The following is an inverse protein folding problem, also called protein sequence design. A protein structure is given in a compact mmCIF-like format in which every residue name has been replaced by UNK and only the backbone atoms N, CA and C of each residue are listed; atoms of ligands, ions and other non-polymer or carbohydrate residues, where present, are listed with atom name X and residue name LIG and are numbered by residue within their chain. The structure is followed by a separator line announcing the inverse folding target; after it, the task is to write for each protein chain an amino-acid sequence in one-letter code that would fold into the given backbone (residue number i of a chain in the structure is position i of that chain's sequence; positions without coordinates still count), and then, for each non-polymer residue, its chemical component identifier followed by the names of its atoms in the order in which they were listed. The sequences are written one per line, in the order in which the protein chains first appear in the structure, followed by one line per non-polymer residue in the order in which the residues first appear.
data_IF_902658799061
#
_entry.id   IF_902658799061
#
_cell.length_a   1.000
_cell.length_b   1.000
_cell.length_c   1.000
_cell.angle_alpha   90.00
_cell.angle_beta   90.00
_cell.angle_gamma   90.00
#
_symmetry.space_group_name_H-M   'P 1'
#
loop_
_entity.id
_entity.type
_entity.pdbx_description
1 polymer ?
#
# COMPACT_ATOMS: atom_id res chain seq x y z
N UNK A 1 10.12 -6.79 -1.16
CA UNK A 1 8.64 -6.26 -0.41
C UNK A 1 8.61 -6.84 0.99
N UNK A 2 8.12 -6.19 2.00
CA UNK A 2 8.03 -7.24 3.53
C UNK A 2 6.36 -7.35 3.77
N UNK A 3 6.32 -7.63 5.05
CA UNK A 3 5.15 -7.86 6.08
C UNK A 3 5.33 -6.99 7.17
N UNK A 4 4.87 -5.90 7.42
CA UNK A 4 4.94 -4.92 8.01
C UNK A 4 4.56 -5.49 9.80
N UNK A 5 3.71 -6.56 9.58
CA UNK A 5 3.26 -6.92 11.09
C UNK A 5 4.24 -7.80 11.84
N UNK A 6 5.54 -7.80 11.14
CA UNK A 6 6.58 -9.14 12.06
C UNK A 6 7.35 -7.81 12.22
N UNK A 7 7.19 -6.26 11.92
CA UNK A 7 8.56 -5.65 12.85
C UNK A 7 8.02 -5.92 14.57
N UNK A 8 8.96 -5.64 15.08
CA UNK A 8 9.04 -6.80 16.45
C UNK A 8 8.67 -5.05 17.36
N UNK A 9 9.57 -3.52 16.62
CA UNK A 9 9.38 -2.64 18.09
C UNK A 9 7.62 -2.11 16.65
N UNK A 10 6.81 -2.54 16.32
CA UNK A 10 5.50 -1.74 15.13
C UNK A 10 4.92 -1.31 16.76
N UNK A 11 4.85 -1.63 18.14
CA UNK A 11 3.77 -0.83 18.98
C UNK A 11 4.83 0.38 19.03
N UNK A 12 6.08 0.60 19.49
CA UNK A 12 6.87 1.77 19.43
C UNK A 12 6.56 2.47 18.33
N UNK A 13 6.71 1.92 17.22
CA UNK A 13 6.48 2.76 15.69
C UNK A 13 5.31 4.31 15.74
N UNK A 14 3.85 2.91 16.35
CA UNK A 14 2.91 4.21 16.64
C UNK A 14 3.05 4.79 17.51
N UNK A 15 3.48 4.31 19.25
CA UNK A 15 3.84 5.74 20.01
C UNK A 15 4.32 6.78 19.68
N UNK A 16 5.51 6.73 18.85
CA UNK A 16 6.18 7.81 18.14
C UNK A 16 5.45 8.66 16.82
N UNK A 17 4.77 8.17 15.93
CA UNK A 17 3.51 8.62 15.32
C UNK A 17 2.81 9.49 16.03
N UNK A 18 2.23 8.51 17.08
CA UNK A 18 1.48 9.55 18.15
C UNK A 18 1.81 10.87 18.83
N UNK A 19 2.95 10.46 19.38
CA UNK A 19 3.91 11.74 20.02
C UNK A 19 4.25 12.77 18.92
N UNK A 20 4.03 12.42 17.96
CA UNK A 20 4.26 13.58 16.50
C UNK A 20 3.01 14.08 15.94
N UNK A 21 1.75 13.51 16.20
CA UNK A 21 0.42 13.96 16.02
C UNK A 21 0.47 13.34 14.25
N UNK A 22 1.13 11.95 14.22
CA UNK A 22 1.39 11.62 13.19
C UNK A 22 0.30 10.24 12.52
N UNK A 23 -0.31 10.27 11.25
CA UNK A 23 -1.31 9.25 11.26
C UNK A 23 -0.48 8.21 10.65
N UNK A 24 -0.85 7.01 10.80
CA UNK A 24 0.10 5.52 10.29
C UNK A 24 -1.18 4.97 9.07
N UNK A 25 -0.65 4.84 8.01
CA UNK A 25 -0.99 4.11 7.03
C UNK A 25 -0.67 2.53 6.64
N UNK A 26 -0.94 1.49 7.37
CA UNK A 26 -0.85 -0.04 6.93
C UNK A 26 -0.83 -0.76 5.62
N UNK A 27 0.00 -1.29 4.94
CA UNK A 27 -0.51 -1.97 4.17
C UNK A 27 -0.18 -3.28 4.06
N UNK A 28 -1.01 -4.66 4.63
CA UNK A 28 -0.65 -6.16 5.35
C UNK A 28 -0.97 -7.14 4.49
N UNK A 29 -0.69 -8.01 4.03
CA UNK A 29 -0.57 -9.73 3.42
C UNK A 29 -1.86 -10.25 4.65
N UNK A 30 -2.17 -9.41 5.78
CA UNK A 30 -3.28 -9.88 6.57
C UNK A 30 -3.01 -11.66 7.66
N UNK A 31 -2.23 -11.94 7.20
CA UNK A 31 -1.87 -13.39 7.78
C UNK A 31 -1.28 -13.09 9.52
N UNK A 32 -0.91 -12.04 10.05
CA UNK A 32 -0.57 -11.87 11.37
C UNK A 32 -1.69 -10.65 12.06
N UNK A 33 -2.76 -10.39 11.41
CA UNK A 33 -3.17 -9.88 11.46
C UNK A 33 -4.32 -10.47 12.91
N UNK A 34 -4.50 -11.25 13.41
CA UNK A 34 -5.61 -12.17 14.38
C UNK A 34 -4.17 -11.98 15.39
N UNK A 35 -3.27 -12.36 15.15
CA UNK A 35 -2.13 -12.15 16.11
C UNK A 35 -1.45 -10.93 16.69
N UNK A 36 -1.80 -9.89 15.98
CA UNK A 36 -1.21 -8.31 16.16
C UNK A 36 -2.30 -7.77 16.59
N UNK A 37 -3.97 -8.43 16.90
CA UNK A 37 -5.07 -7.38 16.66
C UNK A 37 -5.00 -6.27 18.18
N UNK A 38 -4.94 -6.56 19.03
CA UNK A 38 -4.63 -5.82 20.16
C UNK A 38 -3.94 -4.82 20.03
N UNK A 39 -2.28 -5.00 19.56
CA UNK A 39 -1.59 -3.85 19.15
C UNK A 39 -2.55 -2.49 18.35
N UNK A 40 -2.59 -3.49 16.84
CA UNK A 40 -3.41 -2.21 15.92
C UNK A 40 -4.41 -1.92 16.57
N UNK A 41 -5.26 -2.81 17.25
CA UNK A 41 -6.41 -1.93 17.77
C UNK A 41 -6.69 -0.83 19.63
N UNK A 42 -5.17 -1.01 19.69
CA UNK A 42 -4.64 0.20 21.00
C UNK A 42 -3.87 1.96 20.10
N UNK A 43 -3.46 0.85 19.26
CA UNK A 43 -2.46 2.29 18.21
C UNK A 43 -3.39 3.38 17.85
N UNK A 44 -3.94 4.21 18.77
CA UNK A 44 -4.59 5.54 18.42
C UNK A 44 -3.91 6.32 17.12
N UNK A 45 -2.90 5.97 16.81
CA UNK A 45 -1.94 6.63 15.80
C UNK A 45 -2.39 5.96 14.15
N UNK A 46 -3.41 4.82 14.42
CA UNK A 46 -3.53 4.43 13.63
C UNK A 46 -4.74 4.83 12.54
N UNK A 47 -4.15 4.94 11.18
CA UNK A 47 -5.33 5.75 10.76
C UNK A 47 -6.47 5.02 9.49
N UNK A 48 -5.08 4.19 8.99
CA UNK A 48 -5.79 3.55 8.06
C UNK A 48 -5.28 2.18 8.04
N UNK A 49 -5.66 1.09 7.71
CA UNK A 49 -5.18 -0.29 7.03
C UNK A 49 -5.53 -0.81 5.96
N UNK A 50 -4.94 -1.40 5.12
CA UNK A 50 -4.86 -1.61 3.50
C UNK A 50 -4.62 -3.58 3.74
N UNK A 51 -5.54 -4.73 3.58
CA UNK A 51 -5.48 -6.06 3.74
C UNK A 51 -5.53 -6.19 2.36
N UNK A 52 -4.62 -7.36 1.50
CA UNK A 52 -4.58 -7.83 0.73
C UNK A 52 -5.22 -9.10 1.00
N UNK A 53 -6.77 -9.12 -0.01
CA UNK A 53 -7.29 -10.41 0.66
C UNK A 53 -6.63 -11.87 -0.39
N UNK A 54 -5.77 -12.03 -1.50
CA UNK A 54 -5.55 -13.13 -2.11
C UNK A 54 -4.41 -13.92 -1.42
N UNK A 55 -3.83 -14.23 -0.02
CA UNK A 55 -2.88 -14.15 0.37
C UNK A 55 -2.68 -15.61 0.62
N UNK A 56 -3.38 -16.77 0.18
CA UNK A 56 -3.60 -18.08 0.30
C UNK A 56 -4.01 -18.78 -1.36
N UNK A 57 -3.82 -18.11 -2.50
CA UNK A 57 -3.76 -18.85 -3.88
C UNK A 57 -2.81 -19.79 -3.95
N UNK A 58 -3.10 -20.93 -4.05
CA UNK A 58 -1.86 -21.83 -4.64
C UNK A 58 -1.31 -22.71 -3.91
N UNK A 59 -2.04 -23.35 -2.64
CA UNK A 59 -1.49 -24.22 -1.70
C UNK A 59 -2.67 -25.24 -2.04
N UNK A 60 -2.32 -26.77 -1.60
CA UNK A 60 -2.98 -28.08 -1.39
C UNK A 60 -3.80 -27.61 0.08
N UNK A 61 -5.35 -28.10 -0.08
CA UNK A 61 -6.27 -27.69 1.44
C UNK A 61 -6.55 -25.91 0.94
N UNK A 62 -6.17 -25.69 0.33
CA UNK A 62 -6.96 -24.19 0.31
C UNK A 62 -8.08 -23.57 0.77
N UNK A 63 -8.94 -24.31 0.50
CA UNK A 63 -10.61 -23.65 1.21
C UNK A 63 -11.20 -23.33 2.34
N UNK A 64 -10.44 -24.52 3.00
CA UNK A 64 -10.78 -24.34 4.63
C UNK A 64 -9.74 -23.04 5.35
N UNK A 65 -8.42 -23.07 4.85
CA UNK A 65 -7.95 -22.19 5.04
C UNK A 65 -8.02 -20.88 4.46
N UNK A 66 -8.60 -20.80 3.21
CA UNK A 66 -9.38 -19.34 2.87
C UNK A 66 -10.08 -18.81 3.78
N UNK A 67 -10.81 -19.62 3.97
CA UNK A 67 -12.55 -19.59 4.78
C UNK A 67 -11.89 -18.75 5.96
N UNK A 68 -11.17 -19.42 6.59
CA UNK A 68 -10.58 -19.35 7.90
C UNK A 68 -9.77 -17.54 8.03
N UNK A 69 -9.03 -17.96 7.12
CA UNK A 69 -7.93 -16.51 6.92
C UNK A 69 -9.03 -14.91 6.69
N UNK A 70 -9.95 -15.32 5.38
CA UNK A 70 -11.45 -14.46 5.39
C UNK A 70 -11.67 -14.04 6.69
N UNK A 71 -12.04 -15.25 7.29
CA UNK A 71 -12.88 -14.88 8.57
C UNK A 71 -12.57 -14.17 9.89
N UNK A 72 -10.60 -14.43 9.78
CA UNK A 72 -9.94 -13.24 10.71
C UNK A 72 -9.71 -12.01 10.15
N UNK A 73 -9.36 -11.83 8.92
CA UNK A 73 -9.50 -10.04 8.38
C UNK A 73 -10.61 -9.82 8.65
N UNK A 74 -11.79 -10.21 8.31
CA UNK A 74 -13.26 -9.79 8.97
C UNK A 74 -13.55 -9.40 9.94
N UNK A 75 -13.53 -10.39 11.23
CA UNK A 75 -13.45 -9.85 12.18
C UNK A 75 -12.47 -9.31 12.97
N UNK A 76 -11.23 -8.84 12.47
CA UNK A 76 -10.39 -7.58 12.64
C UNK A 76 -11.02 -6.16 11.52
N UNK A 77 -11.11 -6.10 10.70
CA UNK A 77 -11.96 -5.43 9.96
C UNK A 77 -13.29 -4.98 10.50
N UNK A 78 -13.79 -5.23 10.79
CA UNK A 78 -15.39 -5.00 11.73
C UNK A 78 -14.87 -4.24 12.70
N UNK A 79 -13.68 -4.71 13.79
CA UNK A 79 -13.99 -4.15 15.22
C UNK A 79 -13.08 -2.78 15.08
N UNK A 80 -11.76 -3.29 13.39
CA UNK A 80 -10.95 -1.50 13.28
C UNK A 80 -11.81 -0.66 12.84
N UNK A 81 -12.85 -0.72 12.11
CA UNK A 81 -13.52 -0.23 11.37
C UNK A 81 -15.10 0.93 12.46
N UNK A 82 -15.07 0.04 13.36
CA UNK A 82 -16.00 0.51 14.79
C UNK A 82 -15.20 1.33 15.55
N UNK A 83 -13.76 1.52 15.73
CA UNK A 83 -13.17 2.12 16.30
C UNK A 83 -12.40 3.13 15.39
N UNK A 84 -13.30 3.73 14.21
CA UNK A 84 -12.72 4.89 13.32
C UNK A 84 -11.81 4.82 12.32
N UNK A 85 -10.78 3.46 12.67
CA UNK A 85 -10.02 3.32 11.47
C UNK A 85 -10.71 3.09 10.29
N UNK A 86 -10.09 3.38 8.65
CA UNK A 86 -10.05 3.24 7.88
C UNK A 86 -9.98 1.76 7.16
N UNK A 87 -10.32 0.44 6.65
CA UNK A 87 -10.18 -0.53 6.84
C UNK A 87 -10.44 -0.43 5.20
N UNK A 88 -9.44 -1.41 4.30
CA UNK A 88 -9.76 -1.23 2.83
C UNK A 88 -9.28 -2.51 2.50
N UNK A 89 -10.22 -3.59 2.51
CA UNK A 89 -9.77 -4.30 1.86
C UNK A 89 -9.52 -4.70 0.52
N UNK A 90 -8.49 -5.33 0.14
CA UNK A 90 -7.88 -4.64 -1.40
C UNK A 90 -8.03 -6.56 -2.20
N UNK A 91 -8.32 -6.17 -3.40
CA UNK A 91 -8.95 -6.99 -4.12
C UNK A 91 -8.44 -6.93 -5.60
N UNK A 92 -7.10 -7.70 -6.12
CA UNK A 92 -6.93 -7.63 -7.40
C UNK A 92 -8.01 -7.71 -8.58
N UNK A 93 -7.74 -6.91 -9.42
CA UNK A 93 -8.63 -6.69 -10.71
C UNK A 93 -7.72 -7.52 -12.28
N UNK A 94 -8.78 -7.93 -12.50
CA UNK A 94 -8.35 -8.86 -14.08
C UNK A 94 -6.72 -9.09 -14.52
N UNK A 95 -6.76 -10.13 -14.84
CA UNK A 95 -5.74 -10.16 -14.93
C UNK A 95 -4.09 -10.96 -14.20
N UNK A 96 -4.50 -11.18 -12.91
CA UNK A 96 -3.92 -11.52 -11.50
C UNK A 96 -4.86 -13.37 -11.87
N UNK A 97 -4.56 -13.71 -10.26
CA UNK A 97 -5.19 -15.03 -9.59
C UNK A 97 -6.88 -14.86 -9.63
N UNK A 98 -7.48 -14.96 -10.92
CA UNK A 98 -8.82 -14.60 -11.26
C UNK A 98 -9.94 -15.67 -10.88
N UNK A 99 -9.06 -16.69 -10.23
CA UNK A 99 -10.03 -18.42 -10.09
C UNK A 99 -11.23 -18.27 -8.94
N UNK A 100 -10.30 -17.38 -7.47
CA UNK A 100 -11.15 -17.25 -6.43
C UNK A 100 -12.03 -15.82 -6.27
N UNK A 101 -11.84 -14.93 -6.95
CA UNK A 101 -12.48 -13.72 -6.75
C UNK A 101 -13.85 -13.78 -6.35
N UNK A 102 -14.54 -14.75 -7.34
CA UNK A 102 -15.75 -15.00 -6.84
C UNK A 102 -16.26 -15.37 -5.53
N UNK A 103 -15.54 -16.13 -5.06
CA UNK A 103 -15.58 -16.95 -3.29
C UNK A 103 -15.21 -15.76 -2.45
N UNK A 104 -14.24 -14.63 -2.66
CA UNK A 104 -14.22 -13.33 -1.89
C UNK A 104 -15.03 -12.58 -1.78
N UNK A 105 -15.58 -12.49 -3.32
CA UNK A 105 -16.86 -11.20 -3.10
C UNK A 105 -18.11 -12.12 -2.36
N UNK A 106 -18.57 -13.50 -3.00
CA UNK A 106 -19.48 -14.03 -1.77
C UNK A 106 -19.53 -14.27 -0.39
N UNK A 107 -18.27 -14.48 0.15
CA UNK A 107 -18.00 -14.53 1.42
C UNK A 107 -18.27 -13.00 1.77
N UNK A 108 -17.87 -11.78 1.32
CA UNK A 108 -18.29 -10.46 1.53
C UNK A 108 -19.81 -10.53 1.66
N UNK A 109 -19.93 -10.69 0.39
CA UNK A 109 -21.84 -10.07 0.15
C UNK A 109 -22.46 -10.96 1.24
N UNK A 110 -22.21 -12.23 2.20
CA UNK A 110 -23.16 -13.10 2.67
C UNK A 110 -22.95 -12.32 4.18
N UNK A 111 -21.77 -11.20 4.65
CA UNK A 111 -21.39 -10.17 5.86
C UNK A 111 -22.39 -8.81 5.77
N UNK A 112 -22.62 -8.83 4.18
CA UNK A 112 -22.90 -7.12 4.14
C UNK A 112 -24.05 -6.70 3.43
N UNK A 113 -24.98 -7.94 2.85
CA UNK A 113 -25.32 -7.86 1.26
C UNK A 113 -24.67 -7.27 -0.11
N UNK A 114 -25.26 -7.31 -1.16
CA UNK A 114 -24.71 -7.32 -2.15
C UNK A 114 -24.34 -5.65 -2.81
N UNK A 115 -25.66 -4.41 -1.85
CA UNK A 115 -25.36 -3.29 -2.57
C UNK A 115 -24.20 -2.40 -1.91
N UNK A 116 -23.12 -2.57 -2.22
CA UNK A 116 -21.96 -1.59 -2.25
C UNK A 116 -21.66 -0.24 -3.35
N UNK A 117 -22.58 0.82 -2.64
CA UNK A 117 -22.30 1.78 -3.66
C UNK A 117 -20.73 2.10 -3.84
N UNK A 118 -20.05 2.58 -5.40
CA UNK A 118 -19.02 2.95 -5.51
C UNK A 118 -18.91 4.38 -4.91
N UNK A 119 -17.61 4.67 -4.13
CA UNK A 119 -16.90 5.97 -3.71
C UNK A 119 -16.16 6.51 -4.70
N UNK A 120 -14.81 5.96 -5.30
CA UNK A 120 -14.12 6.29 -6.36
C UNK A 120 -13.79 4.83 -6.91
N UNK A 121 -13.54 5.28 -8.19
CA UNK A 121 -12.18 4.43 -9.00
C UNK A 121 -12.28 3.05 -8.14
N UNK A 122 -13.51 2.64 -8.25
CA UNK A 122 -13.01 0.95 -7.63
C UNK A 122 -12.78 0.59 -6.11
N UNK A 123 -13.12 2.11 -5.84
CA UNK A 123 -13.77 1.83 -3.79
C UNK A 123 -14.99 1.73 -4.11
N UNK A 124 -15.77 -0.18 -3.02
CA UNK A 124 -16.85 0.32 -2.67
C UNK A 124 -17.38 0.28 -1.77
N UNK A 125 -18.03 0.56 -0.71
CA UNK A 125 -18.49 0.97 0.91
C UNK A 125 -19.00 0.10 1.02
N UNK A 126 -18.54 -1.04 2.14
CA UNK A 126 -19.31 -2.35 2.74
C UNK A 126 -20.07 -2.01 3.68
N UNK A 127 -19.58 -0.89 4.55
CA UNK A 127 -19.87 -0.46 5.63
C UNK A 127 -19.35 0.85 6.01
N UNK A 128 -19.59 1.39 6.95
CA UNK A 128 -19.01 2.52 7.70
C UNK A 128 -17.64 2.34 8.11
N UNK A 129 -16.62 3.25 7.30
CA UNK A 129 -15.27 2.53 7.78
C UNK A 129 -14.67 1.74 6.75
N UNK A 130 -15.37 1.02 5.75
CA UNK A 130 -14.70 -0.51 5.69
C UNK A 130 -15.29 0.22 4.33
N UNK A 131 -14.27 -0.78 3.55
CA UNK A 131 -14.28 -0.31 2.10
C UNK A 131 -13.59 -1.75 1.19
N UNK A 132 -14.30 -2.21 0.00
CA UNK A 132 -13.71 -2.91 -1.07
C UNK A 132 -12.59 -1.94 -1.73
N UNK A 133 -11.41 -1.98 -1.69
CA UNK A 133 -10.84 -1.90 -2.99
C UNK A 133 -10.20 -2.57 -4.26
N UNK A 134 -10.86 -2.36 -5.33
CA UNK A 134 -10.30 -2.73 -6.59
C UNK A 134 -9.22 -2.15 -6.94
N UNK A 135 -8.14 -2.54 -7.25
CA UNK A 135 -7.00 -2.06 -8.29
C UNK A 135 -6.84 -2.73 -9.59
N UNK A 136 -6.77 -1.39 -10.51
CA UNK A 136 -6.44 -2.14 -11.94
C UNK A 136 -4.71 -2.44 -11.74
N UNK A 137 -4.47 -3.60 -12.26
CA UNK A 137 -2.76 -4.24 -12.56
C UNK A 137 -2.01 -2.75 -13.33
N UNK A 138 -0.85 -2.63 -12.89
CA UNK A 138 -0.07 -2.02 -13.87
C UNK A 138 1.59 -2.80 -13.58
N UNK A 139 2.37 -2.78 -14.63
CA UNK A 139 3.40 -2.90 -14.21
C UNK A 139 4.63 -1.88 -13.45
N UNK A 140 5.16 -2.96 -12.93
CA UNK A 140 6.05 -2.60 -11.87
C UNK A 140 7.21 -1.89 -12.41
N UNK A 141 7.82 -0.79 -12.19
CA UNK A 141 9.01 -0.33 -12.49
C UNK A 141 10.19 -1.36 -12.83
N UNK A 142 10.76 -1.63 -13.73
CA UNK A 142 12.08 -2.04 -14.54
C UNK A 142 12.77 -1.56 -15.01
N UNK A 143 14.22 -1.66 -14.98
CA UNK A 143 14.93 -0.99 -15.68
C UNK A 143 15.65 -1.46 -17.08
N UNK A 144 15.04 -3.21 -17.07
CA UNK A 144 15.10 -3.25 -18.27
C UNK A 144 13.89 -3.86 -19.44
N UNK A 145 12.69 -2.81 -18.59
CA UNK A 145 11.68 -2.71 -19.68
C UNK A 145 11.43 -1.53 -20.70
N UNK A 146 10.65 -1.82 -21.17
CA UNK A 146 10.41 -0.68 -22.40
C UNK A 146 9.69 0.84 -21.60
N UNK A 147 10.24 1.83 -21.86
CA UNK A 147 9.51 3.26 -21.64
C UNK A 147 8.00 2.85 -21.61
N UNK A 148 7.59 3.68 -20.61
CA UNK A 148 5.71 3.06 -20.15
C UNK A 148 5.19 4.63 -20.74
N UNK A 149 5.98 5.47 -21.29
CA UNK A 149 5.47 6.60 -21.47
C UNK A 149 4.74 7.48 -20.37
N UNK A 150 5.62 7.50 -19.21
CA UNK A 150 5.19 8.45 -18.45
C UNK A 150 5.69 9.93 -18.67
N UNK A 151 4.96 10.89 -18.20
CA UNK A 151 5.47 11.90 -18.07
C UNK A 151 4.86 12.44 -16.73
N UNK A 152 4.13 12.13 -15.78
CA UNK A 152 3.83 12.77 -14.50
C UNK A 152 4.09 12.03 -13.55
N UNK A 153 4.46 12.12 -12.32
CA UNK A 153 4.32 11.33 -10.95
C UNK A 153 4.48 12.09 -10.59
N UNK A 154 3.64 11.41 -8.96
CA UNK A 154 3.73 12.55 -7.47
C UNK A 154 4.97 11.97 -6.56
N UNK A 155 5.90 11.24 -6.96
CA UNK A 155 7.24 10.48 -6.25
C UNK A 155 8.30 11.75 -6.19
N UNK A 156 8.63 12.09 -4.87
CA UNK A 156 9.70 13.26 -4.02
C UNK A 156 8.64 14.76 -4.11
N UNK A 157 7.63 14.52 -4.79
CA UNK A 157 6.55 15.70 -4.64
C UNK A 157 5.70 16.07 -3.16
N UNK A 158 4.51 15.00 -3.51
CA UNK A 158 4.07 14.73 -2.07
C UNK A 158 4.45 13.59 -1.36
N UNK A 159 5.04 12.76 -1.74
CA UNK A 159 5.43 11.37 -1.04
C UNK A 159 7.09 10.92 -1.42
N UNK A 160 7.37 10.35 -0.56
CA UNK A 160 9.37 9.58 -0.72
C UNK A 160 9.16 8.30 0.35
N UNK A 161 9.98 7.15 -0.21
CA UNK A 161 10.54 6.05 0.36
C UNK A 161 11.78 6.28 1.65
N UNK A 162 11.32 5.28 2.27
CA UNK A 162 12.70 5.60 2.92
C UNK A 162 12.86 3.68 3.32
N UNK A 163 14.05 2.90 2.57
CA UNK A 163 14.43 2.00 2.66
C UNK A 163 14.91 1.84 4.13
N UNK A 164 15.11 -0.02 4.60
CA UNK A 164 15.72 -0.35 5.72
C UNK A 164 16.53 0.16 5.82
N UNK A 165 17.68 0.32 5.13
CA UNK A 165 19.37 1.01 5.61
C UNK A 165 19.12 2.61 5.80
N UNK A 166 18.05 3.29 5.59
CA UNK A 166 17.74 4.72 5.93
C UNK A 166 18.22 5.17 4.54
N UNK A 167 18.33 4.72 3.44
CA UNK A 167 18.51 5.13 2.38
C UNK A 167 16.68 5.75 1.78
N UNK A 168 17.03 7.04 1.00
CA UNK A 168 16.06 7.82 0.88
C UNK A 168 15.63 7.51 -0.57
N UNK A 169 14.21 7.41 -1.42
CA UNK A 169 14.19 6.62 -2.49
C UNK A 169 13.05 7.80 -2.79
N UNK A 170 12.67 8.38 -4.00
CA UNK A 170 11.84 8.92 -4.72
C UNK A 170 9.83 8.14 -4.14
N UNK A 171 9.81 7.24 -4.11
CA UNK A 171 8.64 6.31 -3.91
C UNK A 171 8.98 4.89 -3.41
N UNK A 172 7.64 4.32 -2.97
CA UNK A 172 8.04 2.76 -2.67
C UNK A 172 8.02 1.76 -3.93
N UNK A 173 7.75 2.32 -4.92
CA UNK A 173 7.83 1.01 -5.82
C UNK A 173 9.89 1.23 -6.23
N UNK A 174 9.97 1.95 -6.46
CA UNK A 174 12.18 2.08 -6.47
C UNK A 174 12.48 1.20 -4.70
N UNK A 175 12.22 -0.11 -4.81
CA UNK A 175 12.12 -0.90 -4.12
C UNK A 175 13.49 -1.99 -3.51
N UNK A 176 14.00 -1.43 -4.64
CA UNK A 176 15.89 -1.69 -5.20
C UNK A 176 16.57 -1.07 -4.99
N UNK A 177 16.04 0.35 -4.21
CA UNK A 177 16.96 1.77 -4.21
C UNK A 177 17.73 2.05 -5.34
N UNK A 178 16.96 1.98 -6.80
CA UNK A 178 18.00 2.44 -8.01
C UNK A 178 18.03 3.99 -7.84
N UNK A 179 17.36 4.68 -7.40
CA UNK A 179 17.27 6.27 -6.88
C UNK A 179 18.07 6.24 -5.79
N UNK A 180 18.84 6.41 -5.42
CA UNK A 180 19.44 6.57 -4.12
C UNK A 180 19.38 8.22 -4.00
N UNK A 181 19.02 8.69 -3.27
CA UNK A 181 18.95 10.20 -3.20
C UNK A 181 19.33 10.58 -1.94
N UNK A 182 20.51 9.58 -1.06
CA UNK A 182 21.25 9.71 0.21
C UNK A 182 20.43 9.20 1.25
N UNK A 183 21.19 9.12 2.54
CA UNK A 183 20.71 8.27 3.85
C UNK A 183 20.57 8.81 5.14
N UNK A 184 19.20 8.59 5.56
CA UNK A 184 18.43 9.25 6.67
C UNK A 184 19.50 9.31 8.34
N UNK A 185 20.23 8.43 8.19
CA UNK A 185 21.36 7.98 8.99
C UNK A 185 22.70 8.92 9.43
N UNK A 186 22.94 9.48 8.12
CA UNK A 186 24.30 10.07 7.95
C UNK A 186 24.22 11.62 7.49
N UNK A 187 22.55 12.05 7.09
CA UNK A 187 22.22 13.48 6.71
C UNK A 187 20.67 13.71 7.09
N UNK A 188 20.84 15.11 7.00
CA UNK A 188 19.44 15.46 7.42
C UNK A 188 18.32 15.40 6.42
N UNK A 189 17.12 15.23 6.14
CA UNK A 189 15.84 14.64 4.84
C UNK A 189 16.12 16.20 3.67
N UNK A 190 16.46 17.57 4.95
CA UNK A 190 16.28 18.89 4.01
C UNK A 190 17.61 18.83 3.16
N UNK A 191 18.84 18.53 3.38
CA UNK A 191 19.88 18.28 2.37
C UNK A 191 19.49 17.30 1.39
N UNK A 192 18.89 16.13 1.55
CA UNK A 192 18.81 15.42 0.37
C UNK A 192 18.05 15.78 -0.34
N UNK A 193 16.60 16.54 0.04
CA UNK A 193 15.41 17.10 -0.67
C UNK A 193 15.63 18.25 -1.26
N UNK A 194 17.13 18.69 -1.36
CA UNK A 194 17.59 20.39 -1.69
C UNK A 194 18.73 19.72 -2.78
N UNK A 195 18.77 18.31 -2.93
CA UNK A 195 20.07 18.19 -3.41
C UNK A 195 20.12 18.43 -4.89
N UNK A 196 20.99 18.18 -5.64
CA UNK A 196 20.73 18.64 -7.15
C UNK A 196 20.04 17.25 -7.83
N UNK A 197 20.45 15.98 -7.62
CA UNK A 197 19.46 15.27 -8.23
C UNK A 197 17.82 15.07 -7.63
N UNK A 198 17.36 15.24 -6.31
CA UNK A 198 16.46 15.16 -6.51
C UNK A 198 15.54 16.69 -6.56
N UNK A 199 16.03 17.58 -6.71
CA UNK A 199 15.41 18.86 -7.27
C UNK A 199 15.42 18.57 -8.84
N UNK A 200 15.87 17.83 -9.84
CA UNK A 200 15.92 17.44 -10.77
C UNK A 200 15.17 16.74 -11.35
N UNK A 201 14.92 15.43 -10.39
CA UNK A 201 13.70 14.88 -10.43
C UNK A 201 12.17 15.58 -10.18
N UNK A 202 12.10 16.04 -9.00
CA UNK A 202 11.14 16.37 -8.93
C UNK A 202 10.50 17.42 -10.02
N UNK A 203 11.51 18.30 -10.48
CA UNK A 203 11.54 19.40 -11.35
C UNK A 203 10.90 18.92 -13.00
N UNK A 204 11.63 17.59 -12.83
CA UNK A 204 11.33 16.67 -14.34
C UNK A 204 10.12 16.27 -13.91
N UNK A 205 9.33 16.21 -13.21
CA UNK A 205 7.74 15.41 -13.34
C UNK A 205 7.15 17.34 -13.35
N UNK A 206 7.55 18.03 -12.70
CA UNK A 206 6.99 19.07 -13.17
C UNK A 206 6.63 20.03 -14.12
N UNK A 207 8.01 19.64 -15.77
CA UNK A 207 7.87 19.82 -16.82
C UNK A 207 7.27 18.41 -17.79
N UNK A 208 6.96 17.33 -17.23
CA UNK A 208 6.48 16.70 -18.00
C UNK A 208 7.30 15.19 -18.55
N UNK A 209 8.96 15.77 -18.07
CA UNK A 209 9.90 14.93 -18.26
C UNK A 209 10.70 14.20 -17.62
N UNK A 210 10.32 13.11 -16.93
CA UNK A 210 10.60 12.35 -16.14
C UNK A 210 12.51 12.18 -16.02
N UNK A 211 13.35 12.83 -15.33
CA UNK A 211 14.82 12.54 -15.26
C UNK A 211 15.16 11.06 -15.13
N UNK A 212 14.81 10.37 -14.08
CA UNK A 212 15.09 8.87 -13.66
C UNK A 212 14.40 7.82 -14.86
N UNK A 213 15.75 7.06 -15.22
CA UNK A 213 15.30 6.06 -15.97
C UNK A 213 14.03 5.01 -15.47
N UNK A 214 14.10 4.63 -14.21
CA UNK A 214 13.67 3.46 -13.42
C UNK A 214 12.00 4.66 -13.37
N UNK A 215 12.14 5.75 -13.70
CA UNK A 215 10.49 6.43 -13.38
C UNK A 215 9.89 6.59 -15.27
N UNK A 216 10.69 6.82 -15.90
CA UNK A 216 10.40 6.58 -17.17
C UNK A 216 9.79 5.13 -17.71
N UNK A 217 10.24 4.16 -17.20
CA UNK A 217 9.78 2.83 -17.21
C UNK A 217 8.17 2.82 -15.92
N UNK A 218 8.19 3.29 -15.09
CA UNK A 218 7.33 3.04 -14.38
C UNK A 218 5.56 2.85 -15.04
N UNK A 219 5.15 1.91 -14.79
CA UNK A 219 3.31 1.51 -15.89
C UNK A 219 2.87 2.13 -14.37
N UNK A 220 2.89 2.45 -13.12
CA UNK A 220 1.94 2.68 -12.36
C UNK A 220 1.82 4.92 -12.72
N UNK A 221 3.35 5.09 -13.42
CA UNK A 221 3.00 6.89 -13.19
C UNK A 221 2.37 6.91 -14.55
N UNK A 222 2.28 5.78 -15.51
CA UNK A 222 1.11 5.97 -16.69
C UNK A 222 -0.07 6.92 -16.63
N UNK A 223 -0.65 5.98 -15.04
CA UNK A 223 -1.96 6.44 -14.86
C UNK A 223 -2.06 7.60 -14.88
N UNK A 224 -1.15 8.77 -14.93
CA UNK A 224 -1.31 9.93 -14.31
C UNK A 224 -0.79 11.03 -15.56
N UNK A 225 -0.22 10.27 -16.78
CA UNK A 225 -0.66 11.33 -17.73
C UNK A 225 -2.05 11.52 -18.31
N UNK A 226 -1.76 13.21 -19.21
CA UNK A 226 -2.60 13.59 -19.61
C UNK A 226 -2.82 13.45 -21.09
#
# INVERSE_FOLDING_TARGET
MGEPLLHPELSTLFALAKARDMKICITTNGTLLQKRSDELLAAESLHKISVSLHSFEGNDGADEQELSYLTQVWNFAEKAAKKGVIVALRLWNDGGADARNGEILDFLRSRTGDNWPEMRNGSFLLRDHLYLERAGKFDWPDLSAGESGAQFCYGLRDQLGVLVDGTVVPCCLDHEGDIPLGNLFTQPLTEILTSPRACTLREGFSRRKPAEELCRRCGFAARFNK
#
